data_IF_988542310704
#
_entry.id   IF_988542310704
#
_cell.length_a   1.000
_cell.length_b   1.000
_cell.length_c   1.000
_cell.angle_alpha   90.00
_cell.angle_beta   90.00
_cell.angle_gamma   90.00
#
_symmetry.space_group_name_H-M   'P 1'
#
loop_
_entity.id
_entity.type
_entity.pdbx_description
1 polymer ?
#
# COMPACT_ATOMS: atom_id res chain seq x y z
N UNK A 1 6.63 16.19 -17.03
CA UNK A 1 6.84 16.28 -15.75
C UNK A 1 7.20 17.42 -15.66
N UNK A 2 8.66 17.73 -16.11
CA UNK A 2 9.17 18.98 -16.00
C UNK A 2 8.71 19.96 -16.06
N UNK A 3 7.85 20.64 -17.03
CA UNK A 3 7.11 21.63 -17.41
C UNK A 3 6.01 22.25 -16.25
N UNK A 4 5.41 20.88 -15.59
CA UNK A 4 4.78 21.27 -14.35
C UNK A 4 5.80 21.47 -13.01
N UNK A 5 6.50 20.82 -13.11
CA UNK A 5 7.22 20.87 -11.76
C UNK A 5 8.12 21.87 -11.49
N UNK A 6 8.48 22.76 -12.95
CA UNK A 6 9.23 24.24 -12.74
C UNK A 6 8.09 25.52 -12.49
N UNK A 7 6.46 24.79 -12.65
CA UNK A 7 5.42 26.08 -12.44
C UNK A 7 4.95 25.76 -10.87
N UNK A 8 5.18 24.76 -10.32
CA UNK A 8 4.79 24.28 -8.58
C UNK A 8 3.26 24.04 -9.68
N UNK A 9 3.15 23.16 -10.21
CA UNK A 9 1.69 22.85 -10.68
C UNK A 9 1.51 21.17 -10.70
N UNK A 10 0.47 21.05 -10.31
CA UNK A 10 -0.25 19.40 -9.51
C UNK A 10 -0.88 18.73 -10.60
N UNK A 11 -1.06 18.09 -11.11
CA UNK A 11 -2.33 17.51 -11.95
C UNK A 11 -3.29 16.48 -10.78
N UNK A 12 -4.45 16.27 -11.27
CA UNK A 12 -5.30 15.71 -10.38
C UNK A 12 -4.84 14.38 -10.19
N UNK A 13 -5.83 13.72 -8.94
CA UNK A 13 -5.16 11.99 -8.50
C UNK A 13 -5.34 11.14 -9.87
N UNK A 14 -6.55 11.75 -10.85
CA UNK A 14 -6.64 10.54 -11.88
C UNK A 14 -5.69 10.17 -13.10
N UNK A 15 -5.34 11.51 -13.25
CA UNK A 15 -4.00 11.68 -14.12
C UNK A 15 -2.32 10.98 -13.52
N UNK A 16 -2.57 11.26 -12.01
CA UNK A 16 -1.26 10.50 -11.43
C UNK A 16 -1.67 9.12 -11.56
N UNK A 17 -2.48 8.86 -11.14
CA UNK A 17 -2.74 7.61 -10.91
C UNK A 17 -2.59 6.78 -12.58
N UNK A 18 -2.98 7.02 -13.42
CA UNK A 18 -2.24 6.59 -14.78
C UNK A 18 -0.92 6.68 -15.07
N UNK A 19 -0.36 7.57 -14.72
CA UNK A 19 1.35 7.92 -14.87
C UNK A 19 1.87 6.86 -14.01
N UNK A 20 1.26 6.79 -12.73
CA UNK A 20 1.65 5.76 -12.27
C UNK A 20 1.57 3.86 -12.71
N UNK A 21 0.60 3.85 -13.14
CA UNK A 21 0.11 2.15 -13.69
C UNK A 21 1.33 2.16 -14.95
N UNK A 22 1.47 3.30 -16.02
CA UNK A 22 2.15 3.25 -16.73
C UNK A 22 3.61 2.43 -16.09
N UNK A 23 3.91 3.11 -14.90
CA UNK A 23 5.20 2.33 -13.72
C UNK A 23 5.23 0.70 -13.55
N UNK A 24 3.54 0.48 -13.24
CA UNK A 24 3.54 -0.85 -12.72
C UNK A 24 3.71 -1.80 -14.37
N UNK A 25 3.46 -1.27 -15.52
CA UNK A 25 3.40 -1.93 -16.39
C UNK A 25 4.65 -2.52 -17.26
N UNK A 26 6.31 -1.98 -16.88
CA UNK A 26 7.29 -1.88 -16.97
C UNK A 26 8.56 -2.02 -15.39
N UNK A 27 9.28 -2.50 -15.95
CA UNK A 27 10.17 -2.24 -14.78
C UNK A 27 10.79 -1.27 -14.34
N UNK A 28 10.15 -0.03 -14.00
CA UNK A 28 10.42 1.22 -13.92
C UNK A 28 9.98 2.35 -13.24
N UNK A 29 10.38 1.11 -12.19
CA UNK A 29 10.00 1.96 -10.55
C UNK A 29 11.23 3.11 -9.80
N UNK A 30 12.03 3.80 -10.63
CA UNK A 30 13.10 5.14 -10.99
C UNK A 30 11.37 6.42 -11.40
N UNK A 31 11.12 5.93 -12.38
CA UNK A 31 9.66 6.89 -12.91
C UNK A 31 8.74 6.96 -11.58
N UNK A 32 8.56 5.98 -11.69
CA UNK A 32 7.36 5.95 -9.84
C UNK A 32 7.55 6.79 -8.91
N UNK A 33 9.13 6.50 -8.35
CA UNK A 33 9.69 7.56 -7.72
C UNK A 33 9.89 9.10 -7.62
N UNK A 34 10.03 9.40 -9.30
CA UNK A 34 9.87 11.04 -9.63
C UNK A 34 8.04 11.22 -9.44
N UNK A 35 7.77 10.31 -9.69
CA UNK A 35 6.10 10.50 -10.04
C UNK A 35 5.63 11.02 -8.30
N UNK A 36 6.36 10.20 -7.41
CA UNK A 36 6.19 10.24 -5.86
C UNK A 36 6.67 12.11 -5.58
N UNK A 37 8.20 11.99 -5.99
CA UNK A 37 8.72 13.00 -4.99
C UNK A 37 7.91 14.38 -5.75
N UNK A 38 7.68 14.10 -6.74
CA UNK A 38 6.54 15.20 -7.40
C UNK A 38 5.06 15.59 -6.64
N UNK A 39 4.60 14.46 -6.63
CA UNK A 39 3.36 14.38 -5.55
C UNK A 39 3.35 14.83 -4.19
N UNK A 40 4.64 14.47 -3.35
CA UNK A 40 4.83 14.86 -2.50
C UNK A 40 5.80 15.56 -1.93
N UNK A 41 5.61 16.46 -3.23
CA UNK A 41 6.62 17.68 -2.89
C UNK A 41 6.02 19.13 -2.48
N UNK A 42 6.68 20.36 -1.60
CA UNK A 42 5.80 20.97 -0.73
C UNK A 42 4.38 21.71 -1.36
N UNK A 43 3.38 21.57 -0.50
CA UNK A 43 2.23 22.25 -1.15
C UNK A 43 0.62 21.33 -1.21
N UNK A 44 0.95 20.01 -1.63
CA UNK A 44 0.20 19.07 -2.05
C UNK A 44 -0.31 18.11 -1.75
N UNK A 45 -1.71 17.62 -1.23
CA UNK A 45 -2.16 17.39 -0.21
C UNK A 45 -2.27 16.08 -0.72
N UNK A 46 -2.23 15.00 -1.19
CA UNK A 46 -2.82 13.43 -2.16
C UNK A 46 -3.69 12.67 -1.06
N UNK A 47 -4.74 12.56 -1.82
CA UNK A 47 -6.09 11.70 -1.43
C UNK A 47 -5.52 10.41 -1.09
N UNK A 48 -6.47 9.40 -0.15
CA UNK A 48 -6.20 8.47 0.38
C UNK A 48 -6.02 7.15 -0.69
N UNK A 49 -6.63 7.85 -1.59
CA UNK A 49 -6.51 7.17 -2.76
C UNK A 49 -5.44 6.87 -3.91
N UNK A 50 -5.12 8.05 -4.15
CA UNK A 50 -3.64 8.34 -4.45
C UNK A 50 -2.37 7.73 -4.01
N UNK A 51 -2.60 7.90 -2.25
CA UNK A 51 -1.37 6.68 -1.68
C UNK A 51 -1.55 5.54 -1.41
N UNK A 52 -2.76 5.29 -1.90
CA UNK A 52 -3.08 3.64 -2.14
C UNK A 52 -2.12 2.77 -3.28
N UNK A 53 -2.34 4.12 -4.31
CA UNK A 53 -2.05 3.75 -5.63
C UNK A 53 -0.15 3.91 -5.50
N UNK A 54 0.12 4.95 -4.63
CA UNK A 54 1.57 4.58 -4.56
C UNK A 54 2.03 3.42 -4.03
N UNK A 55 1.52 3.08 -2.83
CA UNK A 55 1.98 1.47 -2.06
C UNK A 55 1.37 0.74 -2.78
N UNK A 56 0.92 0.26 -3.81
CA UNK A 56 1.03 -0.31 -4.79
C UNK A 56 1.69 -1.05 -5.42
N UNK A 57 2.25 0.50 -6.29
CA UNK A 57 3.77 0.39 -6.52
C UNK A 57 4.66 0.01 -5.85
N UNK A 58 4.79 0.52 -4.57
CA UNK A 58 5.94 -0.22 -3.42
C UNK A 58 5.93 -1.48 -3.03
N UNK A 59 4.88 -1.97 -3.07
CA UNK A 59 4.43 -3.52 -3.22
C UNK A 59 5.46 -4.31 -3.97
N UNK A 60 4.55 -4.09 -5.25
CA UNK A 60 5.04 -4.53 -6.68
C UNK A 60 6.63 -4.63 -6.99
N UNK A 61 7.16 -3.74 -6.55
CA UNK A 61 8.91 -3.50 -6.78
C UNK A 61 9.62 -3.96 -5.16
N UNK A 62 8.87 -4.90 -3.95
CA UNK A 62 9.12 -4.95 -2.89
C UNK A 62 10.16 -3.98 -2.04
N UNK A 63 9.52 -2.89 -1.94
CA UNK A 63 10.06 -1.74 -1.43
C UNK A 63 9.41 -1.81 0.26
N UNK A 64 9.97 -2.28 0.79
CA UNK A 64 8.77 -2.29 2.15
C UNK A 64 9.00 -0.68 3.12
N UNK A 65 10.25 -0.37 3.04
CA UNK A 65 10.26 1.10 3.89
C UNK A 65 9.30 2.05 3.50
N UNK A 66 10.01 1.94 2.00
CA UNK A 66 8.90 3.22 1.25
C UNK A 66 6.96 2.65 1.60
N UNK A 67 6.94 2.02 1.21
CA UNK A 67 5.04 1.54 1.35
C UNK A 67 4.73 1.22 2.97
N UNK A 68 5.60 1.19 3.47
CA UNK A 68 5.19 1.61 5.23
C UNK A 68 5.39 2.96 5.58
N UNK A 69 6.11 3.80 5.32
CA UNK A 69 6.25 4.93 5.38
C UNK A 69 4.84 5.92 4.88
N UNK A 70 4.69 5.53 3.30
CA UNK A 70 3.52 5.79 2.83
C UNK A 70 2.34 5.75 3.66
N UNK A 71 2.08 4.38 4.43
CA UNK A 71 1.28 3.57 4.97
C UNK A 71 1.12 4.34 6.46
N UNK A 72 2.20 4.71 6.93
CA UNK A 72 1.60 5.17 8.12
C UNK A 72 1.70 6.87 8.14
N UNK A 73 2.29 7.60 7.09
CA UNK A 73 1.73 9.32 7.15
C UNK A 73 0.64 9.20 6.90
N UNK A 74 -0.63 7.76 6.75
CA UNK A 74 -1.51 8.22 6.28
C UNK A 74 -2.59 8.89 7.43
N UNK A 75 -3.06 9.96 7.27
CA UNK A 75 -4.27 10.50 8.48
C UNK A 75 -5.81 9.51 8.57
N UNK A 76 -6.00 8.98 7.30
CA UNK A 76 -7.27 7.91 6.99
C UNK A 76 -6.72 7.31 5.95
N UNK A 77 -7.02 6.10 6.69
CA UNK A 77 -6.93 4.72 6.42
C UNK A 77 -8.15 3.64 6.23
N UNK A 78 -8.27 3.58 4.38
CA UNK A 78 -9.63 2.93 4.11
C UNK A 78 -9.46 1.46 4.35
N UNK A 79 -10.28 0.66 3.35
CA UNK A 79 -10.23 -0.79 3.48
C UNK A 79 -9.19 -1.19 2.30
N UNK A 80 -9.09 -0.66 1.59
CA UNK A 80 -7.93 -0.78 0.44
C UNK A 80 -6.62 -0.84 0.93
N UNK A 81 -6.61 0.50 1.66
CA UNK A 81 -5.11 0.56 2.23
C UNK A 81 -4.45 -0.12 3.18
N UNK A 82 -5.62 -1.36 3.99
CA UNK A 82 -5.49 -2.14 5.11
C UNK A 82 -4.94 -3.38 4.11
N UNK A 83 -6.25 -3.56 2.95
CA UNK A 83 -6.06 -4.90 2.55
C UNK A 83 -4.96 -5.09 1.38
N UNK A 84 -4.58 -3.81 1.29
CA UNK A 84 -3.10 -3.87 0.22
C UNK A 84 -2.17 -4.12 0.92
N UNK A 85 -2.00 -3.34 2.43
CA UNK A 85 -0.37 -3.92 3.28
C UNK A 85 -0.82 -5.42 3.59
N UNK A 86 -1.38 -5.35 4.32
CA UNK A 86 -1.96 -7.19 4.73
C UNK A 86 -1.63 -8.16 3.52
N UNK A 87 -1.83 -7.77 2.44
CA UNK A 87 -1.24 -8.63 1.30
C UNK A 87 0.29 -8.18 1.20
N UNK A 88 0.39 -7.28 0.78
CA UNK A 88 2.09 -7.17 0.85
C UNK A 88 3.40 -7.60 1.71
N UNK A 89 2.53 -7.55 3.18
CA UNK A 89 3.40 -8.44 4.25
C UNK A 89 3.48 -10.26 4.60
N UNK A 90 1.82 -10.49 4.35
CA UNK A 90 1.77 -12.12 4.07
C UNK A 90 2.65 -11.92 2.45
N UNK A 91 3.12 -11.56 1.89
CA UNK A 91 3.52 -11.95 0.29
C UNK A 91 5.08 -12.05 0.74
N UNK A 92 5.63 -11.23 1.68
CA UNK A 92 6.65 -10.61 2.00
C UNK A 92 7.44 -11.97 3.30
N UNK A 93 6.69 -12.97 3.63
CA UNK A 93 7.07 -13.76 4.59
C UNK A 93 6.55 -12.59 6.01
N UNK A 94 6.54 -11.97 5.75
CA UNK A 94 6.04 -10.85 7.40
C UNK A 94 5.05 -10.96 7.95
N UNK A 95 4.69 -12.84 8.18
CA UNK A 95 3.13 -13.14 9.00
C UNK A 95 2.88 -12.14 10.08
N UNK A 96 3.64 -11.80 11.14
CA UNK A 96 3.74 -11.40 12.49
C UNK A 96 3.36 -9.75 12.06
N UNK A 97 3.56 -9.12 10.95
CA UNK A 97 3.16 -7.56 10.94
C UNK A 97 1.96 -7.39 10.25
N UNK A 98 1.28 -8.84 9.41
CA UNK A 98 0.04 -8.90 8.78
C UNK A 98 -0.97 -9.33 9.62
N UNK A 99 -0.64 -9.63 10.75
CA UNK A 99 -1.34 -10.31 11.36
C UNK A 99 -1.72 -9.19 13.00
N UNK A 100 -0.22 -8.32 13.38
CA UNK A 100 -0.68 -7.04 13.69
C UNK A 100 -1.56 -5.97 12.72
N UNK A 101 -1.39 -5.70 11.54
CA UNK A 101 -2.09 -4.95 10.85
C UNK A 101 -3.66 -5.25 10.52
N UNK A 102 -4.19 -6.49 10.60
CA UNK A 102 -5.39 -6.98 11.11
C UNK A 102 -6.11 -6.92 12.25
N UNK A 103 -4.95 -7.18 13.10
CA UNK A 103 -6.07 -6.56 14.68
C UNK A 103 -6.08 -5.19 14.71
N UNK A 104 -4.86 -4.78 14.12
CA UNK A 104 -5.29 -3.10 13.99
C UNK A 104 -6.18 -2.66 13.42
N UNK A 105 -6.52 -3.10 12.30
CA UNK A 105 -7.78 -3.00 11.12
C UNK A 105 -9.04 -3.01 11.76
N UNK A 106 -9.55 -4.79 12.51
CA UNK A 106 -10.25 -5.07 13.19
C UNK A 106 -11.14 -4.44 14.44
N UNK A 107 -10.16 -3.48 15.12
CA UNK A 107 -10.39 -2.95 15.86
C UNK A 107 -11.16 -1.01 15.62
N UNK A 108 -11.17 -0.90 14.40
CA UNK A 108 -11.96 0.00 13.65
C UNK A 108 -13.53 0.04 13.11
N UNK A 109 -13.61 -1.23 12.91
CA UNK A 109 -15.15 -1.76 12.67
C UNK A 109 -15.49 -1.37 10.93
N UNK A 110 -13.98 -2.37 10.07
CA UNK A 110 -13.77 -1.26 8.61
C UNK A 110 -14.28 -2.57 8.02
N UNK A 111 -14.51 -3.89 8.21
CA UNK A 111 -14.39 -4.88 8.03
C UNK A 111 -15.58 -5.13 7.06
N UNK A 112 -16.17 -5.11 6.07
CA UNK A 112 -17.36 -5.91 4.85
C UNK A 112 -16.10 -6.20 3.72
N UNK A 113 -15.46 -7.87 3.82
CA UNK A 113 -14.60 -8.12 3.05
C UNK A 113 -15.30 -8.71 1.89
N UNK A 114 -14.72 -7.66 0.70
CA UNK A 114 -15.04 -8.59 -0.62
C UNK A 114 -13.79 -9.74 -0.59
N UNK A 115 -13.76 -11.07 -0.13
CA UNK A 115 -12.90 -11.86 0.01
C UNK A 115 -12.82 -12.80 -1.48
N UNK A 116 -11.88 -12.18 -2.23
CA UNK A 116 -11.30 -13.06 -3.45
C UNK A 116 -10.85 -14.56 -2.42
N UNK A 117 -11.60 -15.98 -2.97
CA UNK A 117 -11.37 -16.67 -1.89
C UNK A 117 -9.96 -17.76 -1.60
N UNK A 118 -9.55 -17.15 -2.17
CA UNK A 118 -7.65 -17.66 -1.89
C UNK A 118 -6.99 -17.40 -1.06
N UNK A 119 -7.28 -15.70 -0.43
CA UNK A 119 -6.58 -15.32 0.45
C UNK A 119 -7.07 -15.98 2.04
N UNK A 120 -8.90 -16.15 1.78
CA UNK A 120 -8.92 -16.63 3.19
C UNK A 120 -8.12 -18.09 3.89
N UNK A 121 -7.95 -18.85 2.58
CA UNK A 121 -7.19 -20.53 3.46
C UNK A 121 -5.89 -19.75 4.05
N UNK A 122 -4.93 -19.02 3.49
CA UNK A 122 -3.36 -18.49 3.75
C UNK A 122 -3.56 -17.59 4.76
N UNK A 123 -4.75 -17.13 5.15
CA UNK A 123 -4.86 -15.96 6.58
C UNK A 123 -5.05 -17.54 7.24
N UNK A 124 -5.94 -18.03 7.45
CA UNK A 124 -6.73 -19.14 8.25
C UNK A 124 -5.06 -20.36 8.37
N UNK A 125 -4.40 -20.76 7.72
CA UNK A 125 -3.37 -21.57 7.74
C UNK A 125 -2.16 -20.74 8.15
N UNK A 126 -2.41 -19.70 8.37
CA UNK A 126 -1.13 -18.78 8.87
C UNK A 126 -1.24 -18.81 10.61
N UNK A 127 -2.77 -18.46 10.55
CA UNK A 127 -2.93 -18.45 12.27
C UNK A 127 -2.58 -20.11 12.93
N UNK A 128 -3.50 -20.96 12.42
CA UNK A 128 -3.29 -22.44 12.70
C UNK A 128 -1.50 -22.85 12.75
N UNK A 129 -0.79 -22.29 12.33
CA UNK A 129 0.63 -22.44 12.10
C UNK A 129 1.27 -21.68 13.08
N UNK A 130 1.40 -20.40 13.69
CA UNK A 130 1.04 -19.67 14.68
C UNK A 130 0.81 -20.24 15.51
N UNK A 131 -0.56 -20.97 15.72
CA UNK A 131 -0.86 -21.19 17.39
C UNK A 131 0.13 -23.02 17.53
N UNK A 132 0.40 -23.40 16.65
CA UNK A 132 1.21 -24.68 16.48
C UNK A 132 2.55 -24.50 16.94
N UNK A 133 3.31 -23.44 16.53
CA UNK A 133 4.56 -23.28 17.03
C UNK A 133 4.56 -22.72 18.77
N UNK A 134 3.03 -22.21 19.84
CA UNK A 134 3.51 -21.67 20.95
C UNK A 134 3.54 -23.13 21.68
N UNK A 135 5.05 -23.32 22.76
CA UNK A 135 4.74 -24.51 23.89
C UNK A 135 3.60 -24.07 24.44
N UNK A 136 3.16 -25.48 25.35
CA UNK A 136 2.49 -25.92 26.25
C UNK A 136 2.76 -24.60 27.70
#
# INVERSE_FOLDING_TARGET
>A
MEAMQRRGLWADSVVYSELVKCCLARPAVQHGKLVHKHVFSNGYQPKTFLINVFINIYVKFALLEEKQDLFDEMLERNVVSWTTMISAYSNSKLNHKALESLVLEAKFDVFRPKFERHFCCFCIEMVELENAQKPL
#
